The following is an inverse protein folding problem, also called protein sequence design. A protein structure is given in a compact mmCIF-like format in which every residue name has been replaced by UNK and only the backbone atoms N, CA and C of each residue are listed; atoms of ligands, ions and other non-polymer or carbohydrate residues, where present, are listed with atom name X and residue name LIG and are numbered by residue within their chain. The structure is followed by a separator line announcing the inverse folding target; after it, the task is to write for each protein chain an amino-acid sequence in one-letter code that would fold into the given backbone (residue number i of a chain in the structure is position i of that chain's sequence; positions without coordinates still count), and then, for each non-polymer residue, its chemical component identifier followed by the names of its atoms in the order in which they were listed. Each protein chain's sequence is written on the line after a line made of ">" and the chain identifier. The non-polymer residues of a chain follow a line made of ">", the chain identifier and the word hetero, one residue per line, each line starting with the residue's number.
data_IF_192339288414
#
_entry.id   IF_192339288414
#
_cell.length_a   1.000
_cell.length_b   1.000
_cell.length_c   1.000
_cell.angle_alpha   90.00
_cell.angle_beta   90.00
_cell.angle_gamma   90.00
#
_symmetry.space_group_name_H-M   'P 1'
#
loop_
_entity.id
_entity.type
_entity.pdbx_description
1 polymer ?
#
# COMPACT_ATOMS: atom_id res chain seq x y z
N UNK A 1 14.80 5.69 -17.88
CA UNK A 1 14.01 4.87 -16.67
C UNK A 1 12.42 4.34 -16.82
N UNK A 2 12.95 3.16 -15.69
CA UNK A 2 11.30 2.68 -15.84
C UNK A 2 10.42 3.44 -14.26
N UNK A 3 9.24 3.49 -14.33
CA UNK A 3 8.70 4.10 -13.46
C UNK A 3 8.46 3.27 -12.71
N UNK A 4 8.59 3.69 -10.75
CA UNK A 4 8.27 2.51 -10.06
C UNK A 4 6.84 2.23 -10.17
N UNK A 5 7.05 0.93 -9.62
CA UNK A 5 6.36 -0.35 -9.53
C UNK A 5 5.66 -0.52 -8.01
N UNK A 6 4.29 -0.29 -8.56
CA UNK A 6 3.83 -0.26 -7.05
C UNK A 6 2.15 -1.43 -7.27
N UNK A 7 1.97 -1.81 -6.09
CA UNK A 7 0.50 -2.46 -5.39
C UNK A 7 -0.10 -2.11 -4.80
N UNK A 8 -1.42 -1.95 -5.58
CA UNK A 8 -2.24 -1.10 -4.96
C UNK A 8 -3.45 -2.27 -3.98
N UNK A 9 -3.98 -2.30 -2.92
CA UNK A 9 -4.45 -3.36 -2.25
C UNK A 9 -5.61 -2.70 -1.41
N UNK A 10 -7.10 -2.93 -2.03
CA UNK A 10 -8.51 -2.80 -1.58
C UNK A 10 -9.16 -3.14 -2.46
N UNK A 11 -9.91 -3.45 -1.30
CA UNK A 11 -11.26 -4.45 -1.18
C UNK A 11 -12.70 -3.58 -1.85
N UNK A 12 -12.42 -2.46 -1.84
CA UNK A 12 -13.31 -1.67 -2.88
C UNK A 12 -12.76 -1.03 -3.96
N UNK A 13 -13.87 -1.69 -5.11
CA UNK A 13 -13.26 -1.70 -6.59
C UNK A 13 -12.83 -0.21 -6.98
N UNK A 14 -14.28 0.42 -6.39
CA UNK A 14 -14.70 1.96 -7.16
C UNK A 14 -13.47 2.53 -6.24
N UNK A 15 -13.06 2.79 -5.23
CA UNK A 15 -12.03 3.25 -4.26
C UNK A 15 -10.35 2.54 -5.34
N UNK A 16 -10.67 1.53 -5.85
CA UNK A 16 -9.12 1.85 -6.27
C UNK A 16 -9.00 1.21 -7.40
N UNK A 17 -10.17 1.23 -8.33
CA UNK A 17 -9.59 2.28 -9.51
C UNK A 17 -9.51 3.34 -9.37
N UNK A 18 -10.40 4.24 -9.11
CA UNK A 18 -10.01 5.76 -9.36
C UNK A 18 -8.72 5.70 -8.85
N UNK A 19 -7.95 5.47 -7.38
CA UNK A 19 -6.50 5.54 -6.32
C UNK A 19 -5.82 4.99 -7.85
N UNK A 20 -5.75 4.19 -8.14
CA UNK A 20 -4.84 3.60 -9.48
C UNK A 20 -4.57 4.39 -10.29
N UNK A 21 -6.15 5.17 -11.26
CA UNK A 21 -5.81 5.60 -12.42
C UNK A 21 -5.22 7.38 -11.91
N UNK A 22 -5.33 7.86 -10.14
CA UNK A 22 -4.17 9.01 -10.03
C UNK A 22 -3.20 8.36 -9.82
N UNK A 23 -2.68 7.49 -9.40
CA UNK A 23 -1.06 7.27 -9.17
C UNK A 23 -0.59 6.91 -10.70
N UNK A 24 -1.27 6.29 -11.77
CA UNK A 24 -0.71 6.23 -12.87
C UNK A 24 -0.46 7.62 -13.49
N UNK A 25 -1.89 8.12 -13.12
CA UNK A 25 -1.36 9.76 -13.76
C UNK A 25 -0.34 10.20 -13.64
N UNK A 26 0.26 10.09 -12.15
CA UNK A 26 1.16 10.93 -11.62
C UNK A 26 2.73 9.96 -12.18
N UNK A 27 2.69 9.07 -12.83
CA UNK A 27 3.75 8.40 -13.10
C UNK A 27 4.32 7.15 -12.76
N UNK A 28 3.17 6.85 -12.24
CA UNK A 28 3.82 5.09 -11.27
C UNK A 28 3.17 3.77 -12.18
N UNK A 29 3.45 2.87 -12.19
CA UNK A 29 2.93 1.83 -12.91
C UNK A 29 1.96 1.00 -11.89
N UNK A 30 1.19 0.71 -11.60
CA UNK A 30 0.51 0.49 -10.74
C UNK A 30 -0.49 -0.89 -11.05
N UNK A 31 -0.26 -2.07 -10.43
CA UNK A 31 -1.02 -3.10 -10.22
C UNK A 31 -1.81 -3.29 -8.72
N UNK A 32 -3.39 -3.42 -9.42
CA UNK A 32 -4.30 -3.89 -8.62
C UNK A 32 -4.84 -5.27 -7.60
N UNK A 33 -4.52 -4.69 -6.88
CA UNK A 33 -5.50 -6.25 -5.86
C UNK A 33 -6.53 -5.80 -5.23
N UNK A 34 -7.76 -7.30 -5.13
CA UNK A 34 -9.10 -6.61 -4.25
C UNK A 34 -8.58 -7.56 -3.07
N UNK A 35 -7.91 -8.00 -2.75
CA UNK A 35 -7.44 -8.51 -1.59
C UNK A 35 -6.10 -9.21 -1.06
N UNK A 36 -6.07 -9.54 0.29
CA UNK A 36 -4.60 -10.22 0.93
C UNK A 36 -3.87 -11.54 -0.24
N UNK A 37 -5.11 -12.27 -0.49
CA UNK A 37 -5.00 -13.72 -1.42
C UNK A 37 -3.90 -13.00 -2.68
N UNK A 38 -4.66 -11.94 -3.49
CA UNK A 38 -4.72 -11.59 -4.65
C UNK A 38 -3.45 -10.89 -4.55
N UNK A 39 -3.36 -9.94 -3.98
CA UNK A 39 -1.73 -9.11 -3.30
C UNK A 39 -0.74 -10.20 -3.81
N UNK A 40 -0.68 -11.31 -2.23
CA UNK A 40 0.35 -12.22 -2.29
C UNK A 40 0.38 -12.54 -3.63
N UNK A 41 -0.80 -13.13 -4.64
CA UNK A 41 -0.39 -13.84 -5.98
C UNK A 41 -0.10 -12.71 -7.00
N UNK A 42 0.04 -11.67 -6.72
CA UNK A 42 0.69 -10.46 -7.53
C UNK A 42 2.19 -10.14 -7.25
N UNK A 43 2.70 -10.30 -6.12
CA UNK A 43 3.64 -9.52 -5.60
C UNK A 43 4.62 -11.44 -6.01
N UNK A 44 3.94 -12.77 -6.05
CA UNK A 44 5.16 -13.68 -7.05
C UNK A 44 5.17 -13.54 -7.89
N UNK A 45 3.84 -12.84 -8.78
CA UNK A 45 4.00 -12.73 -10.02
C UNK A 45 5.18 -11.79 -10.73
N UNK A 46 5.22 -10.64 -9.82
CA UNK A 46 6.07 -9.38 -10.14
C UNK A 46 6.92 -8.85 -8.96
N UNK A 47 8.26 -9.95 -9.29
CA UNK A 47 9.10 -8.89 -8.61
C UNK A 47 9.86 -7.84 -8.18
N UNK A 48 9.10 -6.68 -8.97
CA UNK A 48 9.67 -5.58 -9.66
C UNK A 48 9.34 -4.48 -9.08
N UNK A 49 7.79 -5.45 -7.90
CA UNK A 49 7.17 -4.10 -7.01
C UNK A 49 7.41 -3.62 -6.10
N UNK A 50 8.09 -2.17 -5.80
CA UNK A 50 8.77 -1.95 -4.62
C UNK A 50 7.96 -1.45 -3.25
N UNK A 51 6.64 -1.31 -3.71
CA UNK A 51 6.10 -0.61 -2.61
C UNK A 51 4.80 -1.46 -2.81
N UNK A 52 3.61 -1.48 -1.65
CA UNK A 52 2.34 -1.30 -0.96
C UNK A 52 1.51 -0.19 -0.94
N UNK A 53 0.21 -0.05 -1.42
CA UNK A 53 -0.25 0.74 -0.76
C UNK A 53 -1.71 -0.31 -0.21
N UNK A 54 -1.95 -0.38 0.91
CA UNK A 54 -2.98 -1.68 1.50
C UNK A 54 -3.85 -0.45 2.35
N UNK A 55 -5.08 -0.96 2.03
CA UNK A 55 -6.21 -0.98 3.24
C UNK A 55 -5.98 -1.49 3.88
N UNK A 56 -6.23 -0.94 5.27
CA UNK A 56 -6.14 -1.42 6.95
C UNK A 56 -6.92 -2.42 6.86
N UNK A 57 -8.61 -1.93 6.75
CA UNK A 57 -9.67 -2.61 7.01
C UNK A 57 -9.83 -3.63 5.81
N UNK A 58 -9.51 -4.78 5.63
CA UNK A 58 -10.43 -5.78 4.41
C UNK A 58 -10.40 -6.77 5.29
N UNK A 59 -11.63 -7.81 4.55
CA UNK A 59 -12.08 -8.65 4.89
C UNK A 59 -11.50 -9.81 5.58
N UNK A 60 -11.70 -10.77 5.85
CA UNK A 60 -10.08 -12.16 5.67
C UNK A 60 -8.80 -11.76 6.12
N UNK A 61 -8.21 -11.17 5.31
CA UNK A 61 -6.94 -10.73 5.89
C UNK A 61 -6.86 -9.44 5.90
N UNK A 62 -6.15 -9.04 6.86
CA UNK A 62 -5.96 -7.45 7.32
C UNK A 62 -4.44 -6.90 6.48
N UNK A 63 -4.27 -5.66 6.72
CA UNK A 63 -3.05 -4.97 6.06
C UNK A 63 -2.33 -5.26 6.95
N UNK A 64 -2.25 -5.31 7.96
CA UNK A 64 -1.13 -6.10 9.05
C UNK A 64 -0.67 -6.97 8.82
N UNK A 65 -1.53 -8.39 8.04
CA UNK A 65 -0.82 -10.00 8.51
C UNK A 65 -0.36 -9.79 7.13
N UNK A 66 -1.10 -9.15 6.46
CA UNK A 66 -0.80 -9.10 4.69
C UNK A 66 0.46 -8.68 4.64
N UNK A 67 0.93 -7.60 5.44
CA UNK A 67 2.30 -7.08 5.48
C UNK A 67 3.35 -7.83 5.72
N UNK A 68 3.13 -8.38 7.09
CA UNK A 68 3.62 -9.37 7.72
C UNK A 68 4.29 -10.77 6.98
N UNK A 69 3.39 -11.31 6.45
CA UNK A 69 3.43 -12.47 4.91
C UNK A 69 4.31 -11.80 3.94
N UNK A 70 4.03 -10.48 3.51
CA UNK A 70 4.70 -10.47 2.39
C UNK A 70 6.62 -10.30 3.19
N UNK A 71 6.76 -9.43 3.99
CA UNK A 71 7.89 -9.21 4.77
C UNK A 71 8.58 -10.59 4.94
N UNK A 72 7.89 -11.81 5.15
CA UNK A 72 8.90 -12.97 5.55
C UNK A 72 9.55 -13.60 4.01
N UNK A 73 9.04 -13.10 2.77
CA UNK A 73 9.28 -13.98 1.87
C UNK A 73 10.47 -12.38 0.88
N UNK A 74 9.82 -10.85 1.39
CA UNK A 74 10.21 -9.35 1.15
C UNK A 74 10.97 -8.29 2.24
N UNK A 75 11.92 -8.67 3.15
CA UNK A 75 11.77 -7.73 4.14
C UNK A 75 12.24 -6.31 3.69
N UNK A 76 12.40 -6.11 2.61
CA UNK A 76 13.07 -5.24 2.00
C UNK A 76 11.55 -3.74 1.67
N UNK A 77 10.75 -4.86 1.20
CA UNK A 77 9.27 -4.40 0.83
C UNK A 77 8.81 -3.10 1.38
N UNK A 78 8.19 -1.66 1.08
CA UNK A 78 7.88 -0.64 1.52
C UNK A 78 6.41 -0.81 1.25
N UNK A 79 5.87 0.00 2.56
CA UNK A 79 4.09 -0.09 2.53
C UNK A 79 3.74 1.30 2.96
N UNK A 80 2.47 1.40 2.15
CA UNK A 80 1.91 2.82 2.73
C UNK A 80 0.35 2.34 3.54
N UNK A 81 0.09 2.44 4.08
CA UNK A 81 -1.27 1.94 4.82
C UNK A 81 -2.37 3.12 4.79
N UNK A 82 -3.51 2.96 4.30
CA UNK A 82 -4.97 4.00 4.17
C UNK A 82 -5.39 3.19 4.96
N UNK A 83 -6.24 4.24 5.75
CA UNK A 83 -7.42 3.96 7.25
C UNK A 83 -7.90 4.92 7.41
N UNK A 84 -9.89 4.45 7.31
CA UNK A 84 -10.62 4.93 7.71
C UNK A 84 -10.58 5.11 9.05
N UNK A 85 -9.96 4.60 9.97
CA UNK A 85 -10.29 4.42 11.57
C UNK A 85 -9.51 6.02 11.98
N UNK A 86 -10.48 6.39 12.81
CA UNK A 86 -10.20 7.88 13.41
C UNK A 86 -9.13 7.87 15.02
N UNK A 87 -9.61 6.45 15.75
CA UNK A 87 -8.30 6.18 16.88
C UNK A 87 -6.83 5.86 16.22
N UNK A 88 -6.31 7.04 16.63
CA UNK A 88 -4.87 6.29 15.95
C UNK A 88 -3.81 5.78 17.34
N UNK A 89 -4.60 5.52 18.56
CA UNK A 89 -3.99 5.10 19.73
C UNK A 89 -3.44 3.68 19.23
N UNK A 90 -4.21 2.93 18.98
CA UNK A 90 -4.45 1.19 18.24
C UNK A 90 -3.74 1.35 17.19
N UNK A 91 -3.69 2.31 16.43
CA UNK A 91 -2.43 2.30 15.02
C UNK A 91 -1.31 2.45 15.14
N UNK A 92 -1.05 3.56 16.49
CA UNK A 92 -0.09 3.78 16.75
C UNK A 92 0.82 2.53 17.25
N UNK A 93 0.27 1.62 18.16
CA UNK A 93 0.75 0.82 18.32
C UNK A 93 1.48 -0.42 17.54
N UNK A 94 0.88 -0.80 16.25
CA UNK A 94 0.39 -1.47 15.14
C UNK A 94 1.15 -0.93 14.05
N UNK A 95 1.15 0.22 13.80
CA UNK A 95 1.63 1.14 12.97
C UNK A 95 2.85 1.96 12.80
N UNK A 96 3.59 2.16 14.33
CA UNK A 96 4.36 3.10 14.40
C UNK A 96 5.45 3.48 13.48
N UNK A 97 6.05 2.43 13.19
CA UNK A 97 6.81 2.92 12.07
C UNK A 97 6.50 2.72 10.68
N UNK A 98 5.52 2.47 10.65
CA UNK A 98 4.81 2.69 8.80
C UNK A 98 4.02 4.43 8.59
N UNK A 99 4.22 4.65 7.26
CA UNK A 99 3.09 5.10 6.54
C UNK A 99 1.77 5.48 6.28
N UNK A 100 0.83 6.38 6.87
CA UNK A 100 -0.19 5.92 7.37
C UNK A 100 -0.90 7.26 6.84
N UNK A 101 -1.87 6.68 5.66
CA UNK A 101 -2.85 7.92 4.88
C UNK A 101 -4.32 7.44 5.68
N UNK A 102 -5.05 8.36 5.68
CA UNK A 102 -6.57 8.69 6.29
C UNK A 102 -7.39 8.86 5.56
N UNK A 103 -8.08 7.85 5.21
CA UNK A 103 -9.11 8.42 4.44
C UNK A 103 -10.66 9.41 5.20
N UNK A 104 -10.74 10.77 4.36
CA UNK A 104 -10.55 10.30 2.84
C UNK A 104 -9.59 10.91 2.83
N UNK A 105 -8.87 11.10 1.21
CA UNK A 105 -7.43 11.27 1.32
C UNK A 105 -7.64 12.05 -0.23
N UNK A 106 -6.56 13.00 -0.54
CA UNK A 106 -6.64 13.18 -1.77
C UNK A 106 -5.11 13.05 -2.35
N UNK A 107 -4.60 13.35 -3.69
CA UNK A 107 -3.65 12.74 -3.94
C UNK A 107 -2.35 14.17 -3.86
N UNK A 108 -2.57 14.98 -3.18
CA UNK A 108 -1.92 15.68 -2.28
C UNK A 108 -1.07 14.95 -1.10
N UNK A 109 -1.96 14.71 -0.47
CA UNK A 109 -1.91 13.46 0.74
C UNK A 109 -1.05 12.48 0.58
N UNK A 110 -1.75 11.69 -0.80
CA UNK A 110 -0.94 10.43 -0.94
C UNK A 110 0.36 10.48 -1.81
N UNK A 111 0.19 11.44 -2.36
CA UNK A 111 1.44 11.47 -3.54
C UNK A 111 3.12 11.77 -2.68
N UNK A 112 3.06 12.85 -1.42
CA UNK A 112 4.03 12.82 -0.49
C UNK A 112 4.53 11.18 -0.01
N UNK A 113 3.27 10.66 0.78
CA UNK A 113 3.62 9.35 1.48
C UNK A 113 4.15 8.45 0.66
N UNK A 114 3.64 8.52 -0.56
CA UNK A 114 4.03 7.34 -1.70
C UNK A 114 5.75 7.77 -1.86
N UNK A 115 6.28 9.00 -1.95
CA UNK A 115 7.55 9.81 -2.75
C UNK A 115 8.56 9.54 -1.12
N UNK A 116 8.20 9.75 0.16
CA UNK A 116 8.69 9.21 1.59
C UNK A 116 9.35 7.80 1.35
N UNK A 117 7.96 6.87 1.21
CA UNK A 117 8.20 5.91 1.06
C UNK A 117 9.22 5.04 -0.05
N UNK A 118 8.98 5.72 -0.94
CA UNK A 118 9.96 5.26 -2.13
C UNK A 118 11.31 5.80 -1.94
N UNK A 119 11.58 6.67 -1.22
CA UNK A 119 13.19 7.61 -0.95
C UNK A 119 13.56 7.11 0.40
N UNK A 120 12.97 6.71 1.49
CA UNK A 120 13.30 6.34 2.50
C UNK A 120 14.70 4.75 2.61
N UNK A 121 15.56 5.37 3.02
CA UNK A 121 16.93 4.35 2.99
C UNK A 121 16.49 2.98 3.71
N UNK A 122 16.87 1.74 3.38
CA UNK A 122 16.60 0.62 3.97
C UNK A 122 17.30 0.39 5.05
N UNK A 123 17.55 0.93 6.44
CA UNK A 123 18.07 0.62 7.35
C UNK A 123 17.56 -0.41 8.53
#
# INVERSE_FOLDING_TARGET
>A
MSAPNLLLVDDNDDVREVTALLLRDGGYSVIEASSGVAALAALDANPAIELMIVDFSMPGMSGIELLERVRAKRPEIRAVFITGYVDHTWLNGKLADEIVVTKPFTMDELAPAVRKALSEPDI
#
